data_IF_440254995316
#
_entry.id   IF_440254995316
#
_cell.length_a   1.000
_cell.length_b   1.000
_cell.length_c   1.000
_cell.angle_alpha   90.00
_cell.angle_beta   90.00
_cell.angle_gamma   90.00
#
_symmetry.space_group_name_H-M   'P 1'
#
loop_
_entity.id
_entity.type
_entity.pdbx_description
1 polymer ?
#
# COMPACT_ATOMS: atom_id res chain seq x y z
N UNK A 1 -6.81 2.34 -18.97
CA UNK A 1 -5.21 1.98 -19.72
C UNK A 1 -5.65 1.35 -20.85
N UNK A 2 -5.12 1.86 -21.67
CA UNK A 2 -5.26 1.03 -23.14
C UNK A 2 -3.61 0.60 -23.38
N UNK A 3 -4.19 -1.05 -24.56
CA UNK A 3 -3.20 -1.80 -25.01
C UNK A 3 -1.81 -0.89 -25.30
N UNK A 4 -2.00 0.35 -25.86
CA UNK A 4 -1.18 1.71 -26.28
C UNK A 4 0.54 1.84 -25.11
N UNK A 5 0.10 1.70 -23.64
CA UNK A 5 0.56 1.44 -22.67
C UNK A 5 1.34 0.71 -22.56
N UNK A 6 0.96 -0.88 -22.72
CA UNK A 6 1.36 -1.63 -21.91
C UNK A 6 2.58 -2.05 -22.66
N UNK A 7 2.51 -1.86 -24.56
CA UNK A 7 3.90 -2.11 -25.04
C UNK A 7 4.83 -1.18 -25.09
N UNK A 8 4.63 -0.11 -23.81
CA UNK A 8 6.04 0.90 -24.00
C UNK A 8 6.50 0.08 -22.92
N UNK A 9 6.04 -0.40 -21.69
CA UNK A 9 6.55 -1.36 -20.66
C UNK A 9 7.76 -2.60 -20.95
N UNK A 10 7.38 -3.18 -22.20
CA UNK A 10 8.13 -4.37 -22.65
C UNK A 10 8.89 -4.06 -23.27
N UNK A 11 9.09 -2.73 -23.73
CA UNK A 11 10.38 -2.13 -24.79
C UNK A 11 11.54 -1.66 -23.61
N UNK A 12 10.92 -1.31 -22.23
CA UNK A 12 11.98 -0.78 -21.33
C UNK A 12 12.77 -1.77 -20.84
N UNK A 13 12.89 -2.97 -20.91
CA UNK A 13 13.40 -4.03 -19.40
C UNK A 13 14.35 -4.78 -20.25
N UNK A 14 14.49 -4.50 -21.71
CA UNK A 14 15.36 -5.11 -22.73
C UNK A 14 16.77 -4.81 -22.96
N UNK A 15 16.64 -2.92 -22.25
CA UNK A 15 17.75 -2.28 -22.69
C UNK A 15 18.78 -2.63 -21.05
N UNK A 16 18.47 -3.49 -20.00
CA UNK A 16 19.44 -3.20 -18.69
C UNK A 16 20.34 -4.50 -18.53
N UNK A 17 20.84 -5.80 -19.45
CA UNK A 17 21.10 -6.96 -19.36
C UNK A 17 23.08 -6.73 -19.88
N UNK A 18 23.45 -5.59 -20.54
CA UNK A 18 24.41 -5.42 -21.07
C UNK A 18 25.27 -4.31 -20.32
N UNK A 19 26.18 -4.89 -19.90
CA UNK A 19 27.42 -3.99 -19.53
C UNK A 19 27.70 -3.52 -17.72
N UNK A 20 28.38 -4.79 -17.10
CA UNK A 20 28.52 -4.44 -15.70
C UNK A 20 29.78 -6.15 -15.80
N UNK A 21 30.85 -5.57 -15.27
CA UNK A 21 32.02 -7.01 -14.65
C UNK A 21 32.79 -6.87 -15.06
N UNK A 22 34.13 -6.54 -14.83
CA UNK A 22 35.55 -6.86 -15.34
C UNK A 22 36.44 -5.62 -14.96
N UNK A 23 37.46 -5.96 -14.41
CA UNK A 23 38.18 -6.52 -13.51
C UNK A 23 39.40 -6.25 -12.30
N UNK A 24 39.46 -6.50 -10.90
CA UNK A 24 40.31 -5.93 -10.08
C UNK A 24 41.71 -6.59 -10.11
N UNK A 25 42.94 -6.16 -10.44
CA UNK A 25 44.25 -6.67 -10.92
C UNK A 25 44.79 -7.24 -9.19
N UNK A 26 45.89 -7.87 -9.28
CA UNK A 26 46.89 -8.22 -7.96
C UNK A 26 47.94 -8.30 -8.29
N UNK A 27 49.04 -7.46 -8.49
CA UNK A 27 50.42 -7.88 -8.33
C UNK A 27 51.49 -8.06 -7.18
N UNK A 28 52.12 -9.03 -6.67
CA UNK A 28 53.26 -9.08 -5.84
C UNK A 28 54.74 -8.94 -6.28
N UNK A 29 55.34 -8.42 -5.20
CA UNK A 29 56.84 -8.13 -5.55
C UNK A 29 57.86 -8.93 -4.39
N UNK A 30 58.95 -8.47 -5.04
CA UNK A 30 60.42 -9.39 -4.09
C UNK A 30 61.19 -9.68 -4.60
N UNK A 31 62.66 -9.97 -4.58
CA UNK A 31 63.74 -9.11 -4.34
C UNK A 31 64.95 -9.54 -3.72
N UNK A 32 66.22 -8.63 -4.36
CA UNK A 32 67.64 -8.56 -3.69
C UNK A 32 68.83 -9.57 -4.22
N UNK A 33 69.95 -9.43 -4.12
CA UNK A 33 71.51 -9.32 -3.60
C UNK A 33 71.79 -10.68 -4.58
N UNK A 34 73.17 -10.28 -5.03
CA UNK A 34 74.26 -9.18 -4.55
C UNK A 34 76.64 -9.89 -4.35
N UNK A 35 77.21 -9.22 -4.95
CA UNK A 35 78.33 -9.37 -4.24
C UNK A 35 79.49 -10.24 -5.07
N UNK A 36 80.95 -10.44 -4.77
CA UNK A 36 81.85 -9.18 -5.23
C UNK A 36 83.47 -9.87 -4.52
N UNK A 37 84.34 -9.51 -5.55
CA UNK A 37 85.95 -9.17 -5.41
C UNK A 37 87.00 -9.55 -6.41
N UNK A 38 88.57 -9.58 -5.89
CA UNK A 38 89.61 -9.37 -6.85
C UNK A 38 90.64 -9.47 -6.52
N UNK A 39 91.87 -9.13 -7.36
CA UNK A 39 93.29 -9.03 -7.28
C UNK A 39 94.50 -8.18 -7.61
N UNK A 40 95.49 -8.14 -7.55
CA UNK A 40 96.66 -7.00 -7.65
C UNK A 40 98.13 -7.12 -7.91
N UNK A 41 99.06 -6.18 -8.51
CA UNK A 41 100.36 -6.76 -7.97
C UNK A 41 101.48 -5.84 -8.45
N UNK A 42 102.78 -5.29 -8.40
CA UNK A 42 103.88 -4.46 -8.21
C UNK A 42 104.84 -5.19 -8.57
N UNK A 43 106.11 -4.19 -8.96
CA UNK A 43 106.91 -3.64 -9.09
C UNK A 43 108.59 -3.24 -9.34
N UNK A 44 109.15 -1.81 -9.00
CA UNK A 44 110.37 -1.56 -8.81
C UNK A 44 111.64 -1.77 -10.03
N UNK A 45 112.87 -1.32 -9.79
CA UNK A 45 113.34 0.00 -9.63
C UNK A 45 114.76 0.20 -8.99
N UNK A 46 115.74 0.98 -9.77
CA UNK A 46 117.28 0.64 -9.42
C UNK A 46 117.88 2.14 -10.58
N UNK A 47 119.27 2.80 -10.17
CA UNK A 47 120.20 3.27 -10.87
C UNK A 47 121.31 3.79 -9.95
N UNK A 48 122.49 3.97 -10.42
CA UNK A 48 123.96 4.44 -10.41
C UNK A 48 124.02 6.06 -10.00
N UNK A 49 125.42 6.30 -9.35
CA UNK A 49 125.82 8.05 -9.65
C UNK A 49 126.39 8.72 -10.58
N UNK A 50 127.14 9.92 -10.65
CA UNK A 50 127.20 10.79 -11.14
C UNK A 50 128.58 11.68 -10.81
N UNK A 51 129.70 11.72 -11.97
CA UNK A 51 130.88 12.31 -11.80
C UNK A 51 130.26 14.37 -11.30
N UNK A 52 131.58 15.03 -10.57
CA UNK A 52 131.11 15.98 -9.87
C UNK A 52 130.56 17.60 -10.83
N UNK A 53 130.98 17.52 -11.87
CA UNK A 53 130.48 18.76 -12.83
C UNK A 53 128.93 18.44 -12.82
N UNK A 54 128.48 17.23 -13.06
CA UNK A 54 126.88 17.11 -12.49
C UNK A 54 126.36 17.13 -11.19
N UNK A 55 127.44 17.07 -10.17
CA UNK A 55 127.46 17.68 -8.86
C UNK A 55 126.88 18.96 -8.81
N UNK A 56 127.85 19.72 -9.48
CA UNK A 56 127.08 21.52 -9.59
C UNK A 56 125.73 21.62 -9.91
N UNK A 57 125.33 20.76 -11.59
CA UNK A 57 124.19 20.66 -11.79
C UNK A 57 122.74 20.22 -10.72
N UNK A 58 123.30 18.69 -10.09
CA UNK A 58 122.42 18.78 -9.48
C UNK A 58 122.15 19.68 -8.24
N UNK A 59 123.13 20.38 -7.50
CA UNK A 59 122.95 21.26 -6.29
C UNK A 59 122.37 22.83 -7.17
N UNK A 60 122.06 23.01 -8.42
CA UNK A 60 121.20 23.86 -9.01
C UNK A 60 119.62 23.14 -9.10
N UNK A 61 119.62 21.87 -9.54
CA UNK A 61 118.11 20.93 -9.71
C UNK A 61 117.69 21.00 -7.98
N UNK A 62 118.23 21.06 -7.05
CA UNK A 62 118.95 20.67 -5.25
C UNK A 62 117.94 21.86 -5.29
N UNK A 63 118.42 23.30 -5.90
CA UNK A 63 118.37 24.39 -4.78
C UNK A 63 116.85 24.88 -5.79
N UNK A 64 116.42 24.72 -6.95
CA UNK A 64 115.00 24.50 -7.84
C UNK A 64 114.17 23.57 -7.13
N UNK A 65 114.50 22.74 -7.07
CA UNK A 65 113.77 21.62 -5.83
C UNK A 65 113.26 22.17 -4.49
N UNK A 66 114.37 22.40 -3.51
CA UNK A 66 113.85 23.18 -2.64
C UNK A 66 112.66 24.69 -3.07
N UNK A 67 112.84 25.40 -3.44
CA UNK A 67 112.23 26.32 -3.96
C UNK A 67 110.71 25.84 -4.70
N UNK A 68 110.55 24.68 -4.91
CA UNK A 68 109.59 24.04 -5.65
C UNK A 68 108.83 23.22 -4.60
N UNK A 69 109.44 22.45 -3.65
CA UNK A 69 108.99 21.82 -2.50
C UNK A 69 108.57 23.05 -1.87
N UNK A 70 109.06 24.26 -1.31
CA UNK A 70 108.78 25.09 -0.32
C UNK A 70 107.29 25.98 -1.07
N UNK A 71 107.14 26.24 -2.45
CA UNK A 71 105.92 26.73 -3.09
C UNK A 71 104.59 25.63 -3.39
N UNK A 72 105.33 24.16 -3.05
CA UNK A 72 104.39 23.09 -3.29
C UNK A 72 103.88 22.66 -1.48
N UNK A 73 104.38 22.86 -0.70
CA UNK A 73 104.32 22.57 1.07
C UNK A 73 103.57 24.29 1.31
N UNK A 74 103.53 25.29 0.70
CA UNK A 74 103.03 26.90 0.76
C UNK A 74 101.37 25.80 0.54
N UNK A 75 101.15 25.82 -1.12
CA UNK A 75 100.13 25.17 -1.55
C UNK A 75 98.75 24.25 -0.46
N UNK A 76 100.23 23.48 -0.17
CA UNK A 76 99.24 22.61 0.62
C UNK A 76 98.91 22.42 2.22
N UNK A 77 99.46 23.91 2.72
CA UNK A 77 99.10 24.36 3.72
C UNK A 77 98.16 25.43 3.61
N UNK A 78 98.06 25.95 2.56
CA UNK A 78 96.62 26.96 2.29
C UNK A 78 95.70 26.00 2.05
N UNK A 79 95.61 24.77 1.29
CA UNK A 79 94.57 23.74 0.83
C UNK A 79 94.25 22.45 2.10
N UNK A 80 95.20 22.47 2.96
CA UNK A 80 94.48 21.76 4.05
C UNK A 80 93.11 22.18 5.20
N UNK A 81 93.49 23.54 5.45
CA UNK A 81 92.32 23.84 5.93
C UNK A 81 90.60 24.24 5.46
N UNK A 82 90.65 24.40 4.16
CA UNK A 82 89.67 24.53 3.11
C UNK A 82 88.93 23.20 2.91
N UNK A 83 89.94 22.11 2.75
CA UNK A 83 89.36 20.84 2.28
C UNK A 83 88.74 20.23 4.07
N UNK A 84 89.11 20.70 4.82
CA UNK A 84 88.84 19.77 6.51
C UNK A 84 87.28 20.85 6.62
N UNK A 85 87.40 21.89 6.09
CA UNK A 85 86.24 23.13 6.51
C UNK A 85 84.98 22.45 5.51
N UNK A 86 85.04 22.18 4.12
CA UNK A 86 84.39 21.53 3.21
C UNK A 86 83.47 19.97 3.78
N UNK A 87 84.78 19.28 4.23
CA UNK A 87 84.27 17.46 4.72
C UNK A 87 83.38 18.07 5.77
N UNK A 88 83.72 18.94 7.26
CA UNK A 88 82.46 19.42 8.02
C UNK A 88 81.34 20.12 7.54
N UNK A 89 81.61 20.59 6.53
CA UNK A 89 80.20 21.20 5.94
C UNK A 89 79.25 20.01 5.14
N UNK A 90 79.63 19.12 4.63
CA UNK A 90 78.98 18.28 3.47
C UNK A 90 78.43 17.39 4.24
N UNK A 91 79.06 17.05 5.61
CA UNK A 91 78.95 15.77 6.59
C UNK A 91 77.82 16.56 7.45
N UNK A 92 77.64 17.40 8.04
CA UNK A 92 77.01 18.38 8.53
C UNK A 92 75.48 18.84 7.83
N UNK A 93 75.60 18.31 5.84
CA UNK A 93 74.44 18.47 5.19
C UNK A 93 73.82 17.14 5.00
N UNK A 94 74.14 16.43 4.89
CA UNK A 94 74.05 14.64 4.72
C UNK A 94 73.53 14.12 6.26
N UNK A 95 73.84 14.75 7.66
CA UNK A 95 73.38 14.60 8.43
C UNK A 95 71.62 15.47 8.80
N UNK A 96 71.64 16.73 8.20
CA UNK A 96 70.36 17.28 8.28
C UNK A 96 69.36 16.80 7.41
N UNK A 97 69.71 16.45 6.31
CA UNK A 97 68.95 15.68 4.79
C UNK A 97 68.77 14.29 5.12
N UNK A 98 69.22 13.77 6.67
CA UNK A 98 69.15 12.00 6.94
C UNK A 98 67.82 12.72 7.85
N UNK A 99 67.69 13.95 8.94
CA UNK A 99 67.42 13.87 9.77
C UNK A 99 65.42 14.54 9.01
N UNK A 100 65.75 15.01 8.45
CA UNK A 100 64.64 15.55 7.55
C UNK A 100 63.92 14.83 6.73
N UNK A 101 64.76 13.59 6.10
CA UNK A 101 63.71 12.52 5.74
C UNK A 101 63.44 11.64 6.57
N UNK A 102 64.12 11.20 7.93
CA UNK A 102 63.51 10.47 8.91
C UNK A 102 62.20 11.11 9.64
N UNK A 103 62.33 12.35 10.14
CA UNK A 103 60.84 13.10 10.34
C UNK A 103 59.68 13.09 9.18
N UNK A 104 60.34 13.52 7.79
CA UNK A 104 59.19 13.43 7.00
C UNK A 104 58.56 12.18 7.35
N UNK A 105 59.48 11.07 7.13
CA UNK A 105 58.93 9.70 6.65
C UNK A 105 58.04 9.27 7.91
N UNK A 106 58.20 9.55 9.25
CA UNK A 106 57.43 9.32 10.37
C UNK A 106 55.98 10.18 10.22
N UNK A 107 56.33 11.00 9.66
CA UNK A 107 55.22 11.98 9.82
C UNK A 107 54.05 11.76 8.94
N UNK A 108 54.54 11.60 7.66
CA UNK A 108 53.79 11.06 6.54
C UNK A 108 53.13 9.44 6.86
N UNK A 109 53.86 8.59 7.78
CA UNK A 109 53.13 7.35 8.03
C UNK A 109 51.97 7.66 9.09
N UNK A 110 52.07 8.85 10.32
CA UNK A 110 51.82 9.07 11.19
C UNK A 110 50.63 9.98 10.52
N UNK A 111 50.27 10.31 9.48
CA UNK A 111 49.26 10.77 8.47
C UNK A 111 48.62 9.79 7.52
N UNK A 112 49.05 8.83 7.28
CA UNK A 112 48.42 7.50 6.31
C UNK A 112 47.38 6.75 7.47
N UNK A 113 48.08 6.93 8.82
CA UNK A 113 47.36 5.93 9.80
C UNK A 113 46.14 6.32 10.44
N UNK A 114 46.31 8.03 10.29
CA UNK A 114 45.62 8.46 10.77
C UNK A 114 43.78 8.66 10.23
N UNK A 115 44.65 8.89 7.92
CA UNK A 115 43.69 8.97 7.09
C UNK A 115 42.74 7.60 7.00
N UNK A 116 43.82 6.23 7.42
CA UNK A 116 42.91 5.48 6.93
C UNK A 116 41.59 4.93 8.77
N UNK A 117 42.23 5.11 10.00
CA UNK A 117 41.42 5.42 11.10
C UNK A 117 40.35 6.63 10.91
N UNK A 118 40.33 7.70 10.15
CA UNK A 118 39.26 8.42 9.93
C UNK A 118 38.21 7.95 9.14
N UNK A 119 38.65 7.59 7.64
CA UNK A 119 38.10 6.59 6.78
C UNK A 119 37.27 5.58 7.26
N UNK A 120 37.94 4.38 8.29
CA UNK A 120 37.23 3.98 8.48
C UNK A 120 36.03 4.05 9.50
N UNK A 121 36.06 5.14 10.20
CA UNK A 121 35.36 5.50 10.93
C UNK A 121 34.60 6.32 10.49
N UNK A 122 34.17 7.39 9.16
CA UNK A 122 33.29 7.95 8.64
C UNK A 122 32.47 6.73 8.14
N UNK A 123 32.98 5.43 7.40
CA UNK A 123 32.17 4.60 6.62
C UNK A 123 31.34 3.82 7.60
N UNK A 124 32.19 3.47 8.77
CA UNK A 124 31.32 3.39 9.55
C UNK A 124 29.48 3.48 10.24
N UNK A 125 30.10 5.01 10.15
CA UNK A 125 28.86 5.79 10.99
C UNK A 125 27.92 6.32 9.74
N UNK A 126 28.19 5.86 8.28
CA UNK A 126 27.95 6.18 7.12
C UNK A 126 26.78 4.89 6.98
N UNK A 127 27.02 3.57 7.24
CA UNK A 127 26.80 2.42 6.76
C UNK A 127 25.59 2.34 8.26
N UNK A 128 26.07 2.80 9.12
CA UNK A 128 24.79 2.52 10.23
C UNK A 128 23.74 3.72 10.26
N UNK A 129 23.70 4.79 9.60
CA UNK A 129 22.85 6.06 9.47
C UNK A 129 22.32 5.13 8.07
N UNK A 130 22.96 4.35 7.21
CA UNK A 130 22.04 4.59 5.77
C UNK A 130 21.18 3.14 6.25
N UNK A 131 21.69 2.20 6.90
CA UNK A 131 21.22 1.03 7.96
C UNK A 131 20.04 1.51 8.52
N UNK A 132 19.86 2.01 9.51
CA UNK A 132 19.01 3.49 10.24
C UNK A 132 18.04 3.98 9.56
N UNK A 133 18.28 4.44 8.00
CA UNK A 133 16.79 5.33 7.51
C UNK A 133 16.29 4.23 6.89
N UNK A 134 17.11 3.27 6.06
CA UNK A 134 16.63 2.11 5.66
C UNK A 134 15.22 1.46 6.73
N UNK A 135 15.90 0.99 7.89
CA UNK A 135 14.51 0.73 8.59
C UNK A 135 13.60 1.54 9.53
N UNK A 136 14.05 2.82 9.19
CA UNK A 136 12.62 3.98 9.31
C UNK A 136 12.03 3.92 7.88
N UNK A 137 12.51 3.69 6.69
CA UNK A 137 11.17 3.63 5.57
C UNK A 137 10.78 2.40 5.32
N UNK A 138 11.29 1.21 5.67
CA UNK A 138 10.43 0.04 5.62
C UNK A 138 9.51 0.19 6.90
N UNK A 139 9.38 0.47 7.90
CA UNK A 139 8.66 0.64 9.23
C UNK A 139 7.37 1.86 9.11
N UNK A 140 8.27 2.79 8.07
CA UNK A 140 7.10 3.70 7.81
C UNK A 140 5.92 3.19 6.38
N UNK A 141 6.37 2.35 5.51
CA UNK A 141 5.52 1.73 4.79
C UNK A 141 5.04 0.63 4.86
N UNK A 142 5.16 -0.10 6.17
CA UNK A 142 4.67 -1.15 7.24
C UNK A 142 3.53 -0.26 7.83
N UNK A 143 3.06 0.93 7.82
CA UNK A 143 2.32 1.86 9.02
C UNK A 143 1.63 2.18 7.36
N UNK A 144 2.02 2.50 6.64
CA UNK A 144 1.20 3.45 5.54
C UNK A 144 0.67 2.53 5.07
N UNK A 145 1.09 1.13 4.70
CA UNK A 145 0.65 -0.21 4.16
C UNK A 145 -0.85 -0.62 5.24
N UNK A 146 -0.57 -0.82 6.43
CA UNK A 146 -1.74 -0.75 7.49
C UNK A 146 -2.90 0.03 7.11
N UNK A 147 -2.60 1.54 7.37
CA UNK A 147 -3.67 2.31 7.20
C UNK A 147 -3.97 2.36 5.83
N UNK A 148 -3.47 2.14 4.71
CA UNK A 148 -4.05 2.08 3.28
C UNK A 148 -5.07 0.58 3.57
N UNK A 149 -4.75 -0.64 4.26
CA UNK A 149 -5.83 -1.31 4.28
C UNK A 149 -6.77 -1.01 5.26
N UNK A 150 -6.89 -0.87 6.69
CA UNK A 150 -7.74 -0.20 7.15
C UNK A 150 -8.61 0.62 6.45
N UNK A 151 -8.22 1.43 5.88
CA UNK A 151 -9.16 2.94 5.63
C UNK A 151 -9.99 2.21 4.32
N UNK A 152 -9.05 1.20 3.36
CA UNK A 152 -9.88 0.08 2.45
C UNK A 152 -10.71 -0.35 3.06
N UNK A 153 -10.76 -0.97 4.05
CA UNK A 153 -12.28 -1.56 5.07
C UNK A 153 -12.67 -1.04 5.32
N UNK A 154 -12.81 0.60 5.77
CA UNK A 154 -13.67 1.37 6.05
C UNK A 154 -14.13 1.68 5.07
N UNK A 155 -13.93 2.19 4.19
CA UNK A 155 -14.63 2.81 2.94
C UNK A 155 -15.39 1.34 2.01
N UNK A 156 -15.14 0.32 2.08
CA UNK A 156 -16.15 -0.71 1.62
C UNK A 156 -16.86 -1.06 2.96
N UNK A 157 -17.31 -0.50 3.78
CA UNK A 157 -18.27 -0.65 4.92
C UNK A 157 -18.62 0.60 4.77
N UNK A 158 -18.35 1.41 4.94
CA UNK A 158 -19.54 2.87 4.64
C UNK A 158 -19.76 2.68 3.27
N UNK A 159 -19.70 2.31 1.64
CA UNK A 159 -20.16 1.60 0.73
C UNK A 159 -21.32 0.70 1.24
N UNK A 160 -20.81 -0.05 1.64
CA UNK A 160 -21.71 -1.24 2.30
C UNK A 160 -23.53 -0.36 2.91
N UNK A 161 -23.01 0.34 4.24
CA UNK A 161 -23.82 0.77 4.84
C UNK A 161 -24.61 1.98 3.97
N UNK A 162 -24.04 2.94 2.83
CA UNK A 162 -24.47 3.60 2.43
C UNK A 162 -26.00 2.76 1.14
N UNK A 163 -25.17 1.79 0.53
CA UNK A 163 -26.07 1.15 -0.03
C UNK A 163 -27.25 0.62 0.80
N UNK A 164 -27.29 -0.03 1.78
CA UNK A 164 -28.40 -0.70 2.52
C UNK A 164 -29.46 0.95 3.19
N UNK A 165 -28.33 2.10 3.11
CA UNK A 165 -29.00 3.40 3.88
C UNK A 165 -30.42 4.34 2.66
N UNK A 166 -29.85 3.90 1.39
CA UNK A 166 -30.39 4.27 -0.03
C UNK A 166 -31.38 3.35 -0.42
N UNK A 167 -31.41 2.10 0.14
CA UNK A 167 -32.18 0.91 -0.43
C UNK A 167 -33.32 1.16 0.43
N UNK A 168 -33.36 1.99 2.21
CA UNK A 168 -34.35 1.95 3.00
C UNK A 168 -35.09 3.67 2.84
N UNK A 169 -34.10 4.74 2.47
CA UNK A 169 -34.30 5.90 2.85
C UNK A 169 -34.49 6.73 1.53
N UNK A 170 -33.90 6.51 0.33
CA UNK A 170 -34.40 7.02 -1.18
C UNK A 170 -35.98 7.58 -1.33
N UNK A 171 -36.26 8.48 -2.19
CA UNK A 171 -37.82 8.36 -1.71
C UNK A 171 -38.19 7.91 -3.35
N UNK A 172 -38.80 6.97 -3.59
CA UNK A 172 -39.64 6.51 -4.67
C UNK A 172 -39.48 7.73 -5.35
N UNK A 173 -39.48 6.86 -6.63
CA UNK A 173 -39.72 8.00 -8.10
C UNK A 173 -41.39 9.00 -8.10
N UNK A 174 -41.32 9.40 -8.25
CA UNK A 174 -42.76 10.53 -8.93
C UNK A 174 -43.63 9.20 -9.78
N UNK A 175 -43.45 8.67 -10.54
CA UNK A 175 -43.67 7.09 -11.10
C UNK A 175 -43.73 6.17 -10.46
N UNK A 176 -43.21 5.85 -9.50
CA UNK A 176 -43.26 4.57 -8.50
C UNK A 176 -44.10 4.75 -7.49
N UNK A 177 -44.31 6.42 -6.98
CA UNK A 177 -45.42 6.97 -6.32
C UNK A 177 -47.32 6.51 -6.72
N UNK A 178 -46.77 7.16 -7.86
CA UNK A 178 -47.99 6.85 -8.73
C UNK A 178 -48.56 5.44 -9.44
N UNK A 179 -47.70 4.56 -9.61
CA UNK A 179 -48.17 3.09 -9.61
C UNK A 179 -48.46 2.38 -8.17
N UNK A 180 -47.68 2.87 -6.78
CA UNK A 180 -48.26 2.22 -5.64
C UNK A 180 -49.37 2.62 -5.23
N UNK A 181 -49.67 4.40 -5.66
CA UNK A 181 -51.20 5.05 -5.23
C UNK A 181 -52.24 4.25 -6.44
N UNK A 182 -52.33 4.12 -7.29
CA UNK A 182 -52.93 3.33 -8.19
C UNK A 182 -53.04 1.53 -7.96
N UNK A 183 -51.98 0.97 -7.47
CA UNK A 183 -52.22 0.00 -6.86
C UNK A 183 -53.26 -0.34 -5.83
N UNK A 184 -52.53 0.40 -4.68
CA UNK A 184 -53.68 0.79 -3.77
C UNK A 184 -55.29 1.29 -3.69
N UNK A 185 -55.42 1.98 -4.69
CA UNK A 185 -56.70 2.29 -5.03
C UNK A 185 -57.26 1.57 -5.62
N UNK A 186 -56.86 0.16 -6.33
CA UNK A 186 -57.65 -0.46 -6.98
C UNK A 186 -57.84 -2.03 -5.71
N UNK A 187 -57.22 -1.67 -4.61
CA UNK A 187 -56.81 -2.97 -3.57
C UNK A 187 -57.75 -2.79 -2.75
N UNK A 188 -58.05 -1.34 -2.41
CA UNK A 188 -58.67 -1.05 -1.22
C UNK A 188 -60.02 -1.16 -1.08
N UNK A 189 -61.12 -1.22 -2.25
CA UNK A 189 -62.59 -1.80 -2.16
C UNK A 189 -62.54 -3.09 -2.17
N UNK A 190 -61.64 -3.83 -2.39
CA UNK A 190 -61.44 -5.27 -2.42
C UNK A 190 -61.26 -5.87 -0.95
N UNK A 191 -60.32 -4.50 -0.57
CA UNK A 191 -59.69 -5.38 0.87
C UNK A 191 -61.06 -5.12 2.29
N UNK A 192 -61.54 -3.78 1.64
CA UNK A 192 -62.86 -2.96 2.52
C UNK A 192 -63.96 -4.10 2.69
N UNK A 193 -63.96 -4.54 1.10
CA UNK A 193 -65.49 -5.68 0.81
C UNK A 193 -64.87 -6.98 1.44
N UNK A 194 -63.88 -7.73 1.41
CA UNK A 194 -63.51 -9.07 1.71
C UNK A 194 -63.30 -8.87 3.19
N UNK A 195 -62.30 -8.22 3.55
CA UNK A 195 -61.64 -7.96 5.59
C UNK A 195 -62.08 -6.89 6.35
N UNK A 196 -63.12 -6.11 6.01
CA UNK A 196 -63.40 -4.97 6.67
C UNK A 196 -62.13 -3.58 6.75
N UNK A 197 -60.85 -4.13 6.30
CA UNK A 197 -59.83 -3.54 6.19
C UNK A 197 -59.55 -2.86 5.08
N UNK A 198 -59.02 -1.66 5.35
CA UNK A 198 -58.54 -0.82 4.33
C UNK A 198 -56.83 -1.41 3.54
N UNK A 199 -57.08 -1.22 2.22
CA UNK A 199 -55.64 -2.02 1.61
C UNK A 199 -54.24 -0.97 2.36
N UNK A 200 -53.08 -2.04 2.60
CA UNK A 200 -52.41 -1.60 3.57
C UNK A 200 -51.47 -0.92 3.07
N UNK A 201 -50.75 0.26 3.87
CA UNK A 201 -49.56 0.85 3.34
C UNK A 201 -48.58 0.17 2.73
N UNK A 202 -47.62 0.95 1.62
CA UNK A 202 -46.49 0.80 1.10
C UNK A 202 -45.47 0.78 2.28
N UNK A 203 -44.32 0.24 2.23
CA UNK A 203 -43.40 0.01 3.19
C UNK A 203 -42.56 0.76 2.79
N UNK A 204 -41.77 1.63 3.37
CA UNK A 204 -39.89 2.39 2.99
C UNK A 204 -39.10 1.48 2.44
N UNK A 205 -38.82 2.02 1.18
CA UNK A 205 -37.87 0.91 0.66
C UNK A 205 -38.28 0.47 -0.43
N UNK A 206 -40.22 0.20 -0.56
CA UNK A 206 -40.67 -0.95 -1.13
C UNK A 206 -40.95 -0.96 -2.53
N UNK A 207 -40.44 -1.38 -3.30
CA UNK A 207 -40.80 -1.05 -5.19
C UNK A 207 -42.02 -1.38 -5.35
N UNK A 208 -42.91 -0.73 -6.27
CA UNK A 208 -44.14 -0.62 -7.32
C UNK A 208 -44.52 -2.30 -7.49
N UNK A 209 -43.57 -2.97 -7.77
CA UNK A 209 -44.05 -4.94 -7.94
C UNK A 209 -43.87 -5.58 -6.36
N UNK A 210 -42.98 -5.15 -5.49
CA UNK A 210 -42.97 -5.66 -4.41
C UNK A 210 -44.67 -5.38 -3.82
N UNK A 211 -44.98 -3.97 -3.88
CA UNK A 211 -46.08 -3.51 -3.00
C UNK A 211 -47.50 -4.15 -3.72
N UNK A 212 -47.22 -4.68 -5.13
CA UNK A 212 -48.28 -5.06 -5.94
C UNK A 212 -48.64 -6.83 -5.77
N UNK A 213 -47.06 -7.06 -5.58
CA UNK A 213 -47.01 -8.55 -4.87
C UNK A 213 -47.60 -8.80 -3.89
N UNK A 214 -47.74 -7.74 -3.25
CA UNK A 214 -48.08 -8.05 -1.21
C UNK A 214 -49.30 -7.99 -1.69
N UNK A 215 -49.82 -7.00 -2.40
CA UNK A 215 -51.27 -7.06 -2.36
C UNK A 215 -52.77 -7.90 -3.17
N UNK A 216 -51.54 -8.68 -4.08
CA UNK A 216 -52.08 -9.80 -4.46
C UNK A 216 -51.65 -11.22 -3.77
N UNK A 217 -50.92 -11.06 -2.58
CA UNK A 217 -51.25 -12.23 -1.84
C UNK A 217 -51.98 -12.13 -0.28
N UNK A 218 -51.91 -11.48 -0.07
CA UNK A 218 -53.44 -10.76 0.80
C UNK A 218 -54.90 -11.45 0.10
N UNK A 219 -54.97 -11.73 -1.16
CA UNK A 219 -56.07 -11.67 -2.05
C UNK A 219 -56.33 -12.97 -2.76
N UNK A 220 -54.80 -14.10 -2.60
CA UNK A 220 -54.67 -15.58 -3.51
C UNK A 220 -55.98 -15.93 -2.59
N UNK A 221 -56.00 -15.83 -1.69
CA UNK A 221 -56.39 -17.19 -0.40
C UNK A 221 -58.54 -17.05 -1.18
N UNK A 222 -58.73 -15.93 -1.72
CA UNK A 222 -59.95 -16.11 -2.60
C UNK A 222 -60.16 -16.23 -4.24
N UNK A 223 -58.88 -16.90 -4.74
CA UNK A 223 -58.72 -17.52 -5.64
C UNK A 223 -58.62 -19.27 -5.54
N UNK A 224 -59.67 -19.97 -5.56
CA UNK A 224 -59.27 -21.70 -5.45
C UNK A 224 -57.76 -21.86 -6.77
N UNK A 225 -57.59 -21.01 -7.72
CA UNK A 225 -56.80 -21.27 -8.85
C UNK A 225 -55.09 -21.14 -7.98
N UNK A 226 -55.43 -19.83 -7.45
CA UNK A 226 -53.99 -19.01 -7.46
C UNK A 226 -53.38 -19.21 -5.91
N UNK A 227 -54.54 -19.54 -4.72
CA UNK A 227 -54.02 -19.85 -3.51
C UNK A 227 -52.52 -20.36 -3.47
N UNK A 228 -52.24 -21.42 -4.33
CA UNK A 228 -51.01 -22.21 -3.51
C UNK A 228 -49.67 -21.88 -4.84
N UNK A 229 -49.95 -20.50 -5.74
CA UNK A 229 -48.96 -19.96 -6.64
C UNK A 229 -47.69 -19.33 -5.32
N UNK A 230 -46.74 -18.96 -6.00
CA UNK A 230 -45.52 -18.52 -5.24
C UNK A 230 -45.58 -17.08 -6.41
N UNK A 231 -45.98 -16.06 -5.84
CA UNK A 231 -46.30 -14.99 -6.39
C UNK A 231 -44.62 -14.07 -6.84
N UNK A 232 -43.44 -14.89 -5.69
CA UNK A 232 -42.37 -13.71 -5.41
C UNK A 232 -41.62 -14.29 -6.53
N UNK A 233 -41.58 -15.50 -7.15
CA UNK A 233 -40.38 -15.34 -8.38
C UNK A 233 -41.27 -15.29 -9.77
N UNK A 234 -42.21 -14.37 -9.90
CA UNK A 234 -42.33 -13.90 -11.12
C UNK A 234 -41.97 -12.39 -11.89
N UNK A 235 -41.29 -12.75 -13.09
CA UNK A 235 -41.43 -11.10 -13.71
C UNK A 235 -42.55 -9.96 -13.63
N UNK A 236 -42.52 -9.17 -13.47
CA UNK A 236 -43.60 -7.64 -13.47
C UNK A 236 -44.68 -7.88 -14.52
N UNK A 237 -44.41 -8.20 -15.99
CA UNK A 237 -45.50 -8.66 -16.75
C UNK A 237 -46.35 -9.97 -16.69
N UNK A 238 -45.86 -11.29 -16.59
CA UNK A 238 -46.17 -12.34 -16.23
C UNK A 238 -47.01 -12.23 -14.58
N UNK A 239 -46.63 -11.38 -14.00
CA UNK A 239 -47.13 -11.12 -12.84
C UNK A 239 -48.71 -10.39 -12.73
N UNK A 240 -48.66 -9.33 -13.87
CA UNK A 240 -49.72 -8.45 -14.00
C UNK A 240 -51.27 -9.96 -14.79
N UNK A 241 -51.00 -10.42 -15.69
CA UNK A 241 -52.18 -11.59 -15.71
C UNK A 241 -52.61 -12.28 -14.86
N UNK A 242 -51.51 -12.98 -13.91
CA UNK A 242 -51.67 -13.88 -12.51
C UNK A 242 -52.75 -12.38 -11.38
N UNK A 243 -52.26 -10.92 -11.43
CA UNK A 243 -52.80 -10.05 -10.68
C UNK A 243 -54.51 -10.01 -11.00
N UNK A 244 -54.60 -9.88 -12.17
CA UNK A 244 -55.77 -9.55 -12.60
C UNK A 244 -56.72 -11.06 -12.51
N UNK A 245 -56.16 -11.87 -12.72
CA UNK A 245 -56.80 -13.18 -12.14
C UNK A 245 -57.28 -13.56 -10.85
N UNK A 246 -55.97 -12.98 -9.82
CA UNK A 246 -56.37 -12.39 -8.27
C UNK A 246 -57.49 -11.79 -7.86
N UNK A 247 -57.61 -10.63 -8.76
CA UNK A 247 -58.01 -9.38 -8.87
C UNK A 247 -59.66 -9.44 -9.36
N UNK A 248 -59.87 -10.49 -10.35
CA UNK A 248 -61.48 -11.15 -11.14
C UNK A 248 -61.57 -11.75 -10.11
N UNK A 249 -60.78 -13.04 -9.49
CA UNK A 249 -61.70 -14.06 -8.50
C UNK A 249 -61.88 -13.25 -7.30
N UNK A 250 -60.58 -12.54 -6.36
CA UNK A 250 -61.59 -11.67 -5.28
C UNK A 250 -63.02 -10.75 -5.58
N UNK A 251 -63.18 -10.50 -6.76
CA UNK A 251 -64.71 -9.63 -7.21
C UNK A 251 -66.12 -10.47 -7.39
N UNK A 252 -65.63 -12.09 -8.29
CA UNK A 252 -66.41 -13.06 -7.93
C UNK A 252 -66.86 -13.62 -6.13
N UNK A 253 -65.52 -13.65 -5.36
CA UNK A 253 -65.45 -14.13 -4.46
C UNK A 253 -66.96 -12.95 -3.51
N UNK A 254 -66.18 -11.49 -3.53
CA UNK A 254 -67.39 -10.53 -2.86
C UNK A 254 -68.76 -10.92 -3.00
N UNK A 255 -69.18 -11.20 -4.29
CA UNK A 255 -70.46 -11.76 -4.78
C UNK A 255 -70.97 -12.82 -4.47
N UNK A 256 -70.39 -13.62 -4.22
CA UNK A 256 -70.80 -14.83 -2.99
C UNK A 256 -70.78 -14.91 -1.53
N UNK A 257 -72.21 -16.04 -1.28
CA UNK A 257 -72.50 -16.04 0.22
C UNK A 257 -71.23 -16.42 1.62
N UNK A 258 -70.53 -16.64 1.12
CA UNK A 258 -69.35 -17.67 1.63
C UNK A 258 -68.55 -16.77 2.18
N UNK A 259 -68.40 -15.57 1.87
CA UNK A 259 -67.70 -14.16 2.82
C UNK A 259 -68.34 -13.34 3.96
N UNK A 260 -69.33 -13.78 4.32
CA UNK A 260 -70.09 -12.85 5.55
C UNK A 260 -70.22 -13.68 6.43
N UNK A 261 -69.40 -12.63 7.75
CA UNK A 261 -69.30 -13.13 9.16
C UNK A 261 -70.74 -13.85 10.06
N UNK A 262 -70.60 -15.61 10.25
CA UNK A 262 -71.64 -15.87 10.71
C UNK A 262 -72.33 -15.01 11.73
N UNK A 263 -72.95 -15.23 12.30
CA UNK A 263 -74.11 -14.07 12.88
C UNK A 263 -74.27 -12.65 12.01
N UNK A 264 -74.16 -12.14 11.13
CA UNK A 264 -73.99 -10.91 9.99
C UNK A 264 -74.71 -11.27 9.20
N UNK A 265 -75.78 -9.98 8.22
CA UNK A 265 -75.89 -10.06 7.31
C UNK A 265 -75.49 -8.94 5.97
N UNK A 266 -75.36 -8.73 5.24
CA UNK A 266 -74.93 -7.92 4.14
C UNK A 266 -75.75 -7.61 3.59
N UNK A 267 -76.02 -6.54 3.42
CA UNK A 267 -77.17 -5.34 2.27
C UNK A 267 -76.24 -5.54 0.99
N UNK A 268 -76.67 -5.95 0.23
CA UNK A 268 -76.53 -5.75 -1.83
C UNK A 268 -77.73 -4.56 -1.76
N UNK A 269 -77.37 -3.61 -2.49
CA UNK A 269 -78.17 -2.88 -3.23
C UNK A 269 -78.03 -3.02 -4.57
N UNK A 270 -78.98 -3.11 -5.44
CA UNK A 270 -79.01 -3.26 -6.71
C UNK A 270 -80.31 -2.35 -7.14
N UNK A 271 -80.28 -2.02 -8.79
CA UNK A 271 -80.96 -1.04 -9.04
C UNK A 271 -81.53 -1.62 -10.25
N UNK A 272 -82.90 -2.72 -10.28
CA UNK A 272 -83.50 -2.75 -11.31
C UNK A 272 -85.03 -1.80 -11.61
N UNK A 273 -84.88 -1.61 -13.30
CA UNK A 273 -85.94 -0.87 -14.06
C UNK A 273 -86.27 0.32 -13.15
N UNK A 274 -85.18 1.02 -12.36
CA UNK A 274 -85.62 2.42 -11.68
C UNK A 274 -86.19 2.24 -10.01
N UNK A 275 -85.95 1.08 -9.92
CA UNK A 275 -86.17 0.78 -8.36
C UNK A 275 -85.15 -0.07 -7.83
N UNK A 276 -84.94 0.74 -6.23
CA UNK A 276 -83.85 0.12 -5.30
C UNK A 276 -84.54 -1.23 -4.73
N UNK A 277 -83.55 -2.69 -5.08
CA UNK A 277 -83.68 -3.38 -4.39
C UNK A 277 -82.48 -3.91 -3.15
N UNK A 278 -83.01 -3.89 -2.14
CA UNK A 278 -81.90 -4.67 -1.22
C UNK A 278 -81.96 -5.70 -0.74
N UNK A 279 -80.99 -6.57 -1.28
CA UNK A 279 -80.84 -8.18 -0.57
C UNK A 279 -80.11 -8.08 0.46
N UNK A 280 -80.45 -9.30 0.95
CA UNK A 280 -79.10 -9.51 2.33
C UNK A 280 -78.97 -10.97 2.19
N UNK A 281 -77.58 -10.97 2.52
CA UNK A 281 -76.88 -12.09 1.92
C UNK A 281 -75.67 -13.10 3.80
N UNK A 282 -76.25 -13.92 3.67
CA UNK A 282 -75.46 -14.09 4.91
C UNK A 282 -76.51 -15.15 5.87
N UNK A 283 -76.51 -16.19 7.06
CA UNK A 283 -77.23 -16.96 7.35
C UNK A 283 -77.95 -15.69 8.50
N UNK A 284 -78.91 -15.54 8.09
CA UNK A 284 -80.34 -14.90 8.55
C UNK A 284 -80.00 -15.42 9.71
N UNK A 285 -80.91 -16.92 10.07
CA UNK A 285 -80.81 -17.86 11.17
C UNK A 285 -80.16 -17.23 12.04
N UNK A 286 -79.10 -17.26 12.22
CA UNK A 286 -77.81 -16.96 12.91
C UNK A 286 -77.78 -15.61 13.41
N UNK A 287 -78.51 -14.70 12.64
CA UNK A 287 -78.34 -12.97 12.93
C UNK A 287 -79.69 -12.91 13.71
N UNK A 288 -80.77 -13.56 13.07
CA UNK A 288 -81.55 -12.76 13.88
C UNK A 288 -81.88 -13.95 15.16
N UNK A 289 -81.54 -15.01 15.68
CA UNK A 289 -81.28 -15.81 16.47
C UNK A 289 -81.59 -14.66 18.10
N UNK A 290 -80.64 -13.76 17.90
CA UNK A 290 -80.90 -13.01 19.39
C UNK A 290 -82.15 -12.31 19.52
N UNK A 291 -82.98 -12.28 18.59
CA UNK A 291 -84.40 -11.68 18.64
C UNK A 291 -85.46 -12.66 18.71
N UNK A 292 -84.74 -13.76 17.98
CA UNK A 292 -86.21 -15.07 17.98
C UNK A 292 -86.04 -15.78 19.33
N UNK A 293 -85.08 -15.61 20.49
CA UNK A 293 -85.03 -16.43 21.38
C UNK A 293 -86.18 -15.53 22.60
N UNK A 294 -87.15 -14.97 22.08
CA UNK A 294 -88.26 -14.78 22.94
C UNK A 294 -89.09 -15.40 24.03
N UNK A 295 -88.28 -16.22 25.07
CA UNK A 295 -88.79 -16.45 26.79
C UNK A 295 -87.82 -16.22 27.33
N UNK A 296 -88.00 -15.05 27.72
CA UNK A 296 -87.37 -14.62 29.17
C UNK A 296 -87.39 -15.27 30.30
N UNK A 297 -86.21 -15.37 30.80
CA UNK A 297 -86.36 -16.15 32.36
C UNK A 297 -86.91 -14.97 33.07
N UNK A 298 -88.13 -15.57 33.29
CA UNK A 298 -89.00 -14.41 34.61
C UNK A 298 -88.06 -15.00 35.97
N UNK A 299 -86.88 -14.17 36.40
CA UNK A 299 -86.01 -14.29 37.98
C UNK A 299 -87.53 -14.39 38.85
N UNK A 300 -87.27 -15.48 39.93
CA UNK A 300 -88.00 -15.45 40.65
C UNK A 300 -87.97 -14.47 41.73
N UNK A 301 -88.05 -13.97 41.88
CA UNK A 301 -88.03 -12.38 43.15
C UNK A 301 -87.85 -13.32 44.29
N UNK A 302 -87.81 -13.98 44.90
CA UNK A 302 -87.50 -14.70 46.66
C UNK A 302 -87.65 -13.28 47.66
N UNK A 303 -89.00 -13.26 48.08
CA UNK A 303 -88.73 -11.98 49.34
C UNK A 303 -88.11 -12.70 50.09
N UNK A 304 -87.44 -12.28 50.94
CA UNK A 304 -86.77 -12.70 52.12
C UNK A 304 -88.55 -12.92 53.34
N UNK A 305 -88.18 -13.76 53.96
CA UNK A 305 -89.20 -14.00 55.45
C UNK A 305 -88.05 -13.43 56.72
N UNK A 306 -88.57 -12.37 57.18
CA UNK A 306 -88.29 -11.65 58.19
C UNK A 306 -89.54 -12.53 59.31
#
# INVERSE_FOLDING_TARGET
MSEAEEKKLEAADKARKDGEGKDLGEDPTENTQGQKRDAARKDEGQGEEIPAWADAIMKRMDAMERDRKDSEARKDEERRPLEADKARKDESEEEKERKEREDKARKDESEEERRKHEAEGGHKANEERDRKEREEREDRARKDAAVAATTRTQAAKIAELEARLNAVYVEPSIDDRNQIAETRNRADGLYQALTGQPASQAQPGESPIAYRKRMADGLRKYSERMKDVRLDSLAGEAFAVIEDHIYTDAHAAIRSDAIVPAGQLRAIKTMDRGRERTEYVGDSSVTWAPFMAGAYRVGKLTRPVH
#
